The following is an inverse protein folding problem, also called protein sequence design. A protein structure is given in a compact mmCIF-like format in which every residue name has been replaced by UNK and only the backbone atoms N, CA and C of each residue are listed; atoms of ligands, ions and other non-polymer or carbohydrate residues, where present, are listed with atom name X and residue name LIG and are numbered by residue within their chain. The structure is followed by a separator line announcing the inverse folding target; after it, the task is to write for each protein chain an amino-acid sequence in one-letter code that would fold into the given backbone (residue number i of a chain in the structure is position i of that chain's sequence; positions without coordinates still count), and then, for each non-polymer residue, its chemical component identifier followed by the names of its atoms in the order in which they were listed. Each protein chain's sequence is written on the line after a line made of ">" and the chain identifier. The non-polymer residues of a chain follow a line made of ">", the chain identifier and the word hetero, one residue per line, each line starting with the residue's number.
data_IF_613215664503
#
_entry.id   IF_613215664503
#
_cell.length_a   1.000
_cell.length_b   1.000
_cell.length_c   1.000
_cell.angle_alpha   90.00
_cell.angle_beta   90.00
_cell.angle_gamma   90.00
#
_symmetry.space_group_name_H-M   'P 1'
#
loop_
_entity.id
_entity.type
_entity.pdbx_description
1 polymer ?
#
# COMPACT_ATOMS: atom_id res chain seq x y z
N UNK A 1 -19.08 -10.07 9.42
CA UNK A 1 -19.51 -9.33 8.40
C UNK A 1 -20.73 -10.37 8.21
N UNK A 2 -21.63 -9.98 8.38
CA UNK A 2 -23.33 -11.16 7.41
C UNK A 2 -23.06 -10.63 5.95
N UNK A 3 -24.01 -11.66 5.00
CA UNK A 3 -23.71 -11.03 3.49
C UNK A 3 -24.51 -10.15 3.04
N UNK A 4 -24.97 -9.00 3.33
CA UNK A 4 -26.29 -8.26 2.95
C UNK A 4 -26.05 -7.10 3.33
N UNK A 5 -25.17 -5.89 3.59
CA UNK A 5 -25.22 -4.58 4.27
C UNK A 5 -23.96 -4.20 3.52
N UNK A 6 -24.25 -4.56 2.33
CA UNK A 6 -23.83 -2.88 1.06
C UNK A 6 -24.23 -2.97 0.05
N UNK A 7 -25.60 -2.09 0.22
CA UNK A 7 -26.28 -2.00 -0.71
C UNK A 7 -25.51 -1.12 -1.96
N UNK A 8 -25.16 -1.82 -3.24
CA UNK A 8 -24.03 -0.87 -3.74
C UNK A 8 -24.38 0.63 -4.15
N UNK A 9 -23.03 1.41 -3.72
CA UNK A 9 -23.86 2.61 -3.74
C UNK A 9 -24.31 3.20 -4.99
N UNK A 10 -25.62 4.04 -4.87
CA UNK A 10 -26.54 3.87 -5.66
C UNK A 10 -25.70 4.64 -6.97
N UNK A 11 -26.47 4.27 -7.69
CA UNK A 11 -25.05 4.63 -9.48
C UNK A 11 -24.91 6.06 -9.69
N UNK A 12 -25.71 6.94 -8.94
CA UNK A 12 -25.60 8.40 -9.10
C UNK A 12 -24.76 9.21 -8.02
N UNK A 13 -24.80 8.14 -6.98
CA UNK A 13 -23.19 8.75 -6.11
C UNK A 13 -22.26 8.07 -6.27
N UNK A 14 -22.09 6.67 -7.11
CA UNK A 14 -20.55 6.45 -6.95
C UNK A 14 -20.03 7.61 -8.28
N UNK A 15 -20.89 7.84 -9.49
CA UNK A 15 -20.48 8.75 -10.67
C UNK A 15 -20.11 10.29 -9.82
N UNK A 16 -21.07 10.66 -9.09
CA UNK A 16 -20.21 12.04 -8.35
C UNK A 16 -19.04 11.55 -7.64
N UNK A 17 -18.70 10.82 -7.26
CA UNK A 17 -17.53 10.33 -5.97
C UNK A 17 -16.48 10.06 -7.05
N UNK A 18 -16.82 9.53 -8.25
CA UNK A 18 -15.27 9.28 -8.38
C UNK A 18 -14.06 10.36 -9.09
N UNK A 19 -14.75 11.42 -9.60
CA UNK A 19 -13.87 12.65 -9.96
C UNK A 19 -13.24 12.81 -8.95
N UNK A 20 -13.82 13.38 -7.67
CA UNK A 20 -13.14 13.80 -6.36
C UNK A 20 -12.55 12.68 -5.97
N UNK A 21 -12.38 10.95 -5.74
CA UNK A 21 -11.58 10.16 -5.58
C UNK A 21 -10.65 10.19 -6.44
N UNK A 22 -10.96 10.40 -8.00
CA UNK A 22 -9.80 9.75 -8.61
C UNK A 22 -8.77 11.49 -8.55
N UNK A 23 -8.74 12.74 -7.89
CA UNK A 23 -8.33 13.37 -8.13
C UNK A 23 -7.41 13.31 -7.00
N UNK A 24 -7.96 12.91 -5.96
CA UNK A 24 -7.33 12.56 -4.29
C UNK A 24 -6.41 11.30 -5.08
N UNK A 25 -6.42 10.23 -4.96
CA UNK A 25 -5.22 9.20 -5.75
C UNK A 25 -4.53 9.74 -6.46
N UNK A 26 -4.29 10.57 -7.61
CA UNK A 26 -3.45 11.73 -8.48
C UNK A 26 -2.77 12.31 -7.91
N UNK A 27 -2.98 12.86 -6.89
CA UNK A 27 -2.02 13.08 -5.72
C UNK A 27 -0.83 12.59 -4.85
N UNK A 28 -1.25 11.10 -5.00
CA UNK A 28 -0.05 10.28 -4.93
C UNK A 28 1.06 10.55 -6.09
N UNK A 29 0.93 10.31 -7.17
CA UNK A 29 1.77 10.36 -8.58
C UNK A 29 2.66 11.88 -8.27
N UNK A 30 1.60 12.68 -7.89
CA UNK A 30 2.68 14.29 -7.87
C UNK A 30 3.08 14.05 -6.59
N UNK A 31 3.14 13.66 -5.22
CA UNK A 31 3.94 13.67 -4.60
C UNK A 31 4.93 12.61 -4.45
N UNK A 32 4.50 11.35 -4.58
CA UNK A 32 5.67 9.95 -4.93
C UNK A 32 6.61 9.60 -6.18
N UNK A 33 6.03 9.99 -7.21
CA UNK A 33 6.33 9.75 -8.76
C UNK A 33 6.68 11.24 -8.62
N UNK A 34 6.25 12.16 -9.48
CA UNK A 34 7.29 13.63 -9.50
C UNK A 34 7.50 14.22 -8.93
N UNK A 35 7.42 13.95 -7.53
CA UNK A 35 7.95 14.55 -6.43
C UNK A 35 7.50 16.22 -6.38
N UNK A 36 7.09 16.86 -6.90
CA UNK A 36 6.09 18.15 -7.02
C UNK A 36 5.29 18.99 -6.03
N UNK A 37 5.59 18.70 -4.90
CA UNK A 37 4.64 18.65 -3.64
C UNK A 37 3.27 19.43 -3.91
N UNK A 38 3.21 20.64 -4.57
CA UNK A 38 2.28 21.52 -4.63
C UNK A 38 1.33 21.00 -5.38
N UNK A 39 1.65 20.54 -6.67
CA UNK A 39 0.70 19.53 -7.78
C UNK A 39 -0.54 19.19 -6.81
N UNK A 40 0.68 17.79 -6.10
CA UNK A 40 0.10 17.21 -4.75
C UNK A 40 -1.11 17.91 -3.94
N UNK A 41 -0.50 18.90 -3.29
CA UNK A 41 -1.80 19.71 -2.27
C UNK A 41 -2.66 20.27 -3.62
N UNK A 42 -2.46 20.42 -4.79
CA UNK A 42 -3.55 21.13 -5.24
C UNK A 42 -4.61 20.13 -6.00
N UNK A 43 -4.12 18.72 -6.45
CA UNK A 43 -4.89 18.06 -6.25
C UNK A 43 -5.51 17.32 -5.11
N UNK A 44 -5.17 17.47 -4.01
CA UNK A 44 -5.83 17.12 -2.90
C UNK A 44 -7.03 18.28 -2.44
N UNK A 45 -6.58 19.46 -2.75
CA UNK A 45 -7.84 20.42 -1.85
C UNK A 45 -9.03 20.34 -3.41
N UNK A 46 -8.67 20.27 -4.65
CA UNK A 46 -9.55 20.11 -5.88
C UNK A 46 -10.59 18.66 -5.28
N UNK A 47 -9.93 17.69 -5.01
CA UNK A 47 -10.49 16.40 -4.67
C UNK A 47 -11.41 16.51 -3.27
N UNK A 48 -11.06 17.63 -2.40
CA UNK A 48 -11.91 17.83 -1.17
C UNK A 48 -12.62 18.65 -1.50
N UNK A 49 -12.61 19.54 -2.24
CA UNK A 49 -13.75 20.54 -2.75
C UNK A 49 -15.26 20.04 -3.47
N UNK A 50 -14.21 18.84 -4.90
CA UNK A 50 -15.21 18.20 -5.59
C UNK A 50 -16.19 17.38 -4.42
N UNK A 51 -15.32 16.63 -3.35
CA UNK A 51 -16.12 15.83 -2.41
C UNK A 51 -17.10 16.46 -1.15
N UNK A 52 -16.75 17.93 -1.16
CA UNK A 52 -17.37 18.72 -0.47
C UNK A 52 -18.98 19.03 -1.19
N UNK A 53 -18.82 19.30 -2.62
CA UNK A 53 -19.67 19.31 -3.49
C UNK A 53 -20.77 18.49 -3.29
N UNK A 54 -20.17 17.18 -4.03
CA UNK A 54 -21.23 16.32 -3.95
C UNK A 54 -22.43 15.73 -2.38
N UNK A 55 -21.56 16.00 -1.47
CA UNK A 55 -21.53 15.46 -0.26
C UNK A 55 -22.78 16.20 0.06
N UNK A 56 -22.99 17.86 -0.22
CA UNK A 56 -23.69 18.33 -0.31
C UNK A 56 -25.04 18.34 -0.92
N UNK A 57 -25.35 17.28 -2.25
CA UNK A 57 -26.59 16.76 -2.96
C UNK A 57 -26.90 15.15 -2.17
N UNK A 58 -25.68 14.76 -1.83
CA UNK A 58 -25.83 13.41 -1.91
C UNK A 58 -25.73 12.94 -0.14
N UNK A 59 -25.01 13.58 0.58
CA UNK A 59 -25.20 13.45 2.51
C UNK A 59 -23.97 12.10 2.32
N UNK A 60 -23.27 11.67 1.34
CA UNK A 60 -22.41 10.45 1.41
C UNK A 60 -21.82 10.01 2.46
N UNK A 61 -20.71 11.22 2.76
CA UNK A 61 -20.03 11.20 3.81
C UNK A 61 -18.41 11.28 3.01
N UNK A 62 -18.54 10.98 1.61
CA UNK A 62 -17.13 11.74 0.94
C UNK A 62 -15.63 12.54 1.26
N UNK A 63 -16.81 13.48 1.71
CA UNK A 63 -15.58 14.23 2.09
C UNK A 63 -14.84 14.13 3.14
N UNK A 64 -15.49 13.82 4.50
CA UNK A 64 -14.64 12.86 5.42
C UNK A 64 -13.77 11.71 5.07
N UNK A 65 -14.39 10.82 4.28
CA UNK A 65 -13.58 9.70 3.49
C UNK A 65 -12.44 10.14 2.82
N UNK A 66 -12.29 10.79 2.06
CA UNK A 66 -11.20 11.06 1.17
C UNK A 66 -10.49 12.63 1.85
N UNK A 67 -10.75 13.17 2.87
CA UNK A 67 -10.13 13.88 3.74
C UNK A 67 -8.91 12.80 4.85
N UNK A 68 -9.38 11.46 5.36
CA UNK A 68 -8.76 10.88 6.29
C UNK A 68 -8.00 10.03 4.68
N UNK A 69 -7.53 10.00 3.65
CA UNK A 69 -6.40 9.43 2.78
C UNK A 69 -5.73 10.68 2.90
N UNK A 70 -6.19 11.71 2.57
CA UNK A 70 -5.49 13.14 1.98
C UNK A 70 -4.41 13.18 3.46
N UNK A 71 -4.84 12.98 4.64
CA UNK A 71 -4.00 13.60 5.92
C UNK A 71 -2.87 12.67 5.88
N UNK A 72 -3.60 10.95 6.00
CA UNK A 72 -2.60 10.21 5.63
C UNK A 72 -1.82 10.02 4.50
N UNK A 73 -1.79 10.63 3.63
CA UNK A 73 -0.96 10.63 2.21
C UNK A 73 0.06 12.12 2.61
N UNK A 74 -0.59 13.11 3.15
CA UNK A 74 -0.08 14.28 3.37
C UNK A 74 1.41 14.03 4.61
N UNK A 75 0.85 13.20 5.72
CA UNK A 75 1.94 12.50 6.65
C UNK A 75 3.09 11.52 6.17
N UNK A 76 2.98 10.98 5.10
CA UNK A 76 3.62 10.23 4.14
C UNK A 76 4.68 11.33 3.46
N UNK A 77 4.38 12.00 2.87
CA UNK A 77 4.56 13.00 1.82
C UNK A 77 5.41 14.04 3.03
N UNK A 78 5.33 13.94 4.11
CA UNK A 78 6.36 14.95 5.07
C UNK A 78 7.89 14.65 5.24
N UNK A 79 7.67 12.92 4.69
CA UNK A 79 9.33 12.32 4.74
C UNK A 79 10.04 12.20 3.35
N UNK A 80 11.05 11.78 3.26
CA UNK A 80 11.57 11.52 2.08
C UNK A 80 11.16 9.85 2.17
N UNK A 81 11.16 8.74 1.32
CA UNK A 81 10.84 7.75 1.71
C UNK A 81 11.95 6.66 1.49
N UNK A 82 13.22 7.11 1.20
CA UNK A 82 14.56 6.66 0.89
C UNK A 82 14.71 5.77 1.76
N UNK A 83 14.68 4.34 1.71
CA UNK A 83 15.07 3.09 2.46
C UNK A 83 16.71 3.64 3.24
N UNK A 84 16.79 4.61 4.51
CA UNK A 84 17.93 4.79 4.36
C UNK A 84 18.04 4.05 6.42
N UNK A 85 18.75 3.31 6.28
CA UNK A 85 19.29 2.38 7.80
C UNK A 85 19.69 2.99 8.82
N UNK A 86 19.68 4.23 9.11
CA UNK A 86 20.04 5.17 10.38
C UNK A 86 18.92 4.92 10.99
N UNK A 87 20.13 4.98 12.65
CA UNK A 87 18.81 5.47 13.55
C UNK A 87 17.87 6.31 13.48
N UNK A 88 17.96 7.69 12.81
CA UNK A 88 17.08 8.54 13.01
C UNK A 88 15.99 8.36 11.27
N UNK A 89 16.55 7.93 10.66
CA UNK A 89 16.11 7.82 9.77
C UNK A 89 15.33 6.99 9.88
N UNK A 90 15.31 5.93 10.46
CA UNK A 90 14.53 4.52 10.88
C UNK A 90 13.17 5.11 12.04
N UNK A 91 13.68 6.04 12.58
CA UNK A 91 12.88 6.72 13.93
C UNK A 91 11.88 7.45 13.24
N UNK A 92 12.14 8.32 12.32
CA UNK A 92 11.33 9.57 11.66
C UNK A 92 10.66 8.74 10.34
N UNK A 93 11.11 7.76 9.77
CA UNK A 93 9.98 6.11 9.18
C UNK A 93 8.80 6.22 10.08
N UNK A 94 9.55 5.25 11.00
CA UNK A 94 8.83 4.32 11.50
C UNK A 94 7.44 5.87 12.38
N UNK A 95 7.53 6.95 12.70
CA UNK A 95 6.69 7.96 12.93
C UNK A 95 6.07 8.42 12.06
N UNK A 96 6.47 8.58 10.61
CA UNK A 96 5.75 9.01 9.44
C UNK A 96 4.49 7.76 9.34
N UNK A 97 4.99 6.82 9.08
CA UNK A 97 4.52 5.74 8.41
C UNK A 97 2.82 5.22 9.77
N UNK A 98 3.67 5.30 10.95
CA UNK A 98 2.74 4.69 12.11
C UNK A 98 1.31 5.70 11.79
N UNK A 99 2.03 6.93 12.28
CA UNK A 99 1.48 8.33 12.09
C UNK A 99 -0.08 8.37 10.55
N UNK A 100 0.61 7.86 9.58
CA UNK A 100 -0.33 8.18 8.49
C UNK A 100 -1.17 6.93 8.79
N UNK A 101 -1.44 5.94 9.36
CA UNK A 101 -2.31 4.71 9.67
C UNK A 101 -3.05 5.12 11.17
N UNK A 102 -2.16 5.75 12.31
CA UNK A 102 -3.00 5.98 13.36
C UNK A 102 -3.73 7.15 13.09
N UNK A 103 -3.04 8.12 12.75
CA UNK A 103 -4.22 9.69 12.47
C UNK A 103 -5.34 9.26 11.66
N UNK A 104 -5.64 9.12 10.66
CA UNK A 104 -6.78 8.69 10.18
C UNK A 104 -7.70 7.24 11.02
N UNK A 105 -6.86 6.71 11.72
CA UNK A 105 -7.56 5.83 12.44
C UNK A 105 -8.32 7.00 13.62
N UNK A 106 -7.74 7.07 13.87
CA UNK A 106 -7.87 7.73 15.27
C UNK A 106 -9.24 9.52 15.12
N UNK A 107 -8.83 9.70 13.83
CA UNK A 107 -9.58 10.35 13.44
C UNK A 107 -11.09 10.18 13.03
N UNK A 108 -11.35 8.97 12.40
CA UNK A 108 -12.34 8.14 12.15
C UNK A 108 -12.83 7.50 13.46
N UNK A 109 -12.05 7.23 14.21
CA UNK A 109 -12.75 6.86 15.38
C UNK A 109 -13.56 7.90 16.66
N UNK A 110 -12.97 8.61 16.57
CA UNK A 110 -12.90 9.44 17.99
C UNK A 110 -13.47 11.06 17.47
N UNK A 111 -13.41 11.67 15.93
CA UNK A 111 -13.77 12.77 16.09
C UNK A 111 -15.10 12.71 15.12
N UNK A 112 -14.99 11.20 13.96
CA UNK A 112 -16.16 11.16 13.33
C UNK A 112 -16.98 10.24 13.72
N UNK A 113 -16.86 9.59 14.93
CA UNK A 113 -17.22 8.42 15.50
C UNK A 113 -17.63 7.55 14.55
N UNK A 114 -17.08 7.17 13.17
CA UNK A 114 -17.12 6.18 12.41
C UNK A 114 -16.27 5.44 12.40
N UNK A 115 -16.71 3.91 12.22
CA UNK A 115 -15.85 2.70 12.45
C UNK A 115 -15.52 2.37 11.47
N UNK A 116 -14.94 3.26 10.29
CA UNK A 116 -14.74 2.43 9.00
C UNK A 116 -13.66 2.39 8.91
N UNK A 117 -12.28 2.51 9.45
CA UNK A 117 -11.07 2.09 9.37
C UNK A 117 -11.30 0.83 10.14
N UNK A 118 -11.29 -0.31 9.99
CA UNK A 118 -11.18 -1.49 10.87
C UNK A 118 -10.03 -2.75 10.15
N UNK A 119 -9.58 -3.43 11.04
CA UNK A 119 -8.24 -4.43 10.80
C UNK A 119 -8.76 -5.88 11.42
N UNK A 120 -9.53 -6.70 10.62
CA UNK A 120 -9.83 -7.22 10.76
C UNK A 120 -8.39 -8.57 10.67
N UNK A 121 -8.45 -8.73 11.51
CA UNK A 121 -6.52 -9.58 11.77
C UNK A 121 -7.58 -11.38 11.26
N UNK A 122 -8.32 -11.39 11.91
CA UNK A 122 -8.57 -13.16 12.34
C UNK A 122 -10.12 -13.50 12.06
N UNK A 123 -10.32 -14.16 10.96
CA UNK A 123 -11.98 -14.28 10.32
C UNK A 123 -12.73 -15.54 11.04
N UNK A 124 -11.39 -16.21 12.06
CA UNK A 124 -11.79 -17.65 13.07
C UNK A 124 -11.55 -19.05 11.91
N UNK A 125 -11.49 -18.62 11.14
CA UNK A 125 -11.73 -19.90 9.80
C UNK A 125 -10.05 -20.34 10.01
N UNK A 126 -9.80 -21.80 9.78
CA UNK A 126 -8.52 -22.46 9.06
C UNK A 126 -8.87 -21.85 7.70
N UNK A 127 -7.31 -21.62 7.07
CA UNK A 127 -6.98 -21.74 5.98
C UNK A 127 -7.44 -23.02 5.03
N UNK A 128 -7.69 -22.53 3.94
CA UNK A 128 -8.28 -24.23 3.15
C UNK A 128 -7.16 -23.99 2.36
N UNK A 129 -6.62 -25.67 1.94
CA UNK A 129 -5.58 -25.83 0.88
C UNK A 129 -5.41 -25.31 -0.60
N UNK A 130 -6.92 -24.11 -1.09
CA UNK A 130 -6.44 -23.10 -2.07
C UNK A 130 -5.58 -22.02 -1.46
N UNK A 131 -5.56 -21.67 0.01
CA UNK A 131 -4.82 -20.32 0.08
C UNK A 131 -3.02 -20.88 0.89
N UNK A 132 -2.83 -21.92 0.88
CA UNK A 132 -1.82 -22.70 1.04
C UNK A 132 -0.85 -22.99 -0.42
N UNK A 133 -1.45 -22.90 -1.23
CA UNK A 133 -1.07 -23.27 -2.71
C UNK A 133 -0.88 -21.96 -3.28
N UNK A 134 -1.64 -20.71 -2.90
CA UNK A 134 -1.50 -19.85 -3.44
C UNK A 134 0.24 -18.72 -2.48
N UNK A 135 -0.11 -19.41 -1.30
CA UNK A 135 1.24 -19.12 -0.64
C UNK A 135 2.38 -19.65 -1.05
N UNK A 136 2.95 -20.91 -1.68
CA UNK A 136 3.90 -21.17 -2.02
C UNK A 136 3.78 -20.62 -3.48
N UNK A 137 2.77 -20.40 -4.49
CA UNK A 137 2.68 -19.64 -5.62
C UNK A 137 3.80 -18.87 -5.43
N UNK A 138 3.37 -17.53 -4.33
CA UNK A 138 3.92 -16.46 -4.22
C UNK A 138 5.28 -16.43 -4.01
N UNK A 139 5.62 -17.18 -3.46
CA UNK A 139 6.75 -17.52 -2.94
C UNK A 139 7.42 -17.83 -4.26
N UNK A 140 7.18 -19.01 -4.87
CA UNK A 140 8.13 -19.46 -6.29
C UNK A 140 7.86 -18.22 -7.58
N UNK A 141 6.70 -17.56 -7.49
CA UNK A 141 6.84 -16.25 -8.40
C UNK A 141 7.70 -15.18 -8.10
N UNK A 142 8.08 -14.93 -6.90
CA UNK A 142 8.89 -14.26 -6.29
C UNK A 142 10.19 -14.50 -6.73
N UNK A 143 10.22 -15.25 -6.63
CA UNK A 143 11.94 -16.04 -6.28
C UNK A 143 12.46 -16.09 -8.07
N UNK A 144 11.34 -16.54 -8.85
CA UNK A 144 11.74 -16.37 -10.27
C UNK A 144 11.89 -14.94 -10.68
N UNK A 145 10.73 -14.06 -10.63
CA UNK A 145 10.50 -12.82 -11.02
C UNK A 145 11.56 -11.87 -10.25
N UNK A 146 11.62 -11.97 -9.38
CA UNK A 146 12.02 -10.61 -8.05
C UNK A 146 13.82 -10.12 -8.68
N UNK A 147 14.42 -11.38 -8.77
CA UNK A 147 16.03 -11.83 -8.72
C UNK A 147 16.30 -10.87 -10.05
N UNK A 148 15.20 -11.13 -11.53
CA UNK A 148 15.20 -10.75 -12.81
C UNK A 148 14.75 -9.13 -12.88
N UNK A 149 13.93 -8.60 -12.16
CA UNK A 149 14.00 -7.35 -12.23
C UNK A 149 14.56 -6.56 -11.48
N UNK A 150 14.97 -7.07 -10.01
CA UNK A 150 15.97 -5.76 -9.40
C UNK A 150 17.60 -6.14 -10.13
N UNK A 151 18.28 -7.10 -10.48
CA UNK A 151 19.24 -7.22 -11.07
C UNK A 151 19.63 -6.52 -12.32
N UNK A 152 18.95 -6.78 -13.31
CA UNK A 152 19.52 -6.70 -14.95
C UNK A 152 18.75 -5.38 -15.10
N UNK A 153 17.95 -4.71 -13.47
CA UNK A 153 17.91 -3.01 -14.23
C UNK A 153 18.03 -2.00 -13.23
N UNK A 154 19.40 -2.50 -12.40
CA UNK A 154 20.09 -2.06 -11.41
C UNK A 154 19.08 -1.56 -10.42
N UNK A 155 17.90 -1.79 -10.41
CA UNK A 155 16.79 -1.47 -9.14
C UNK A 155 17.13 -1.40 -7.63
N UNK A 156 18.05 -2.83 -7.51
CA UNK A 156 18.86 -2.83 -5.94
C UNK A 156 19.67 -1.40 -5.44
N UNK A 157 20.07 -0.69 -6.65
CA UNK A 157 21.22 0.29 -6.21
C UNK A 157 19.76 1.35 -5.56
N UNK A 158 18.40 1.68 -5.35
CA UNK A 158 17.47 2.26 -5.09
C UNK A 158 17.75 2.24 -3.51
N UNK A 159 18.01 0.88 -3.16
CA UNK A 159 18.04 0.38 -1.85
C UNK A 159 19.05 0.58 -1.13
N UNK A 160 19.82 0.65 -0.10
CA UNK A 160 20.86 0.90 1.12
C UNK A 160 21.71 -0.40 0.57
N UNK A 161 22.72 -0.33 0.74
CA UNK A 161 24.00 -1.31 0.78
C UNK A 161 23.77 -2.14 2.43
N UNK A 162 23.61 -3.18 2.10
CA UNK A 162 23.36 -4.34 3.29
C UNK A 162 24.53 -5.42 3.06
N UNK A 163 25.37 -5.01 3.51
CA UNK A 163 26.88 -6.11 3.20
C UNK A 163 27.40 -6.33 5.23
N UNK A 164 26.42 -6.15 6.00
CA UNK A 164 26.69 -6.31 7.53
C UNK A 164 25.72 -7.38 8.08
N UNK A 165 25.67 -7.85 8.77
CA UNK A 165 24.94 -8.69 9.55
C UNK A 165 23.91 -7.81 10.27
N UNK A 166 24.07 -6.60 10.39
CA UNK A 166 23.35 -5.62 11.40
C UNK A 166 22.10 -5.01 10.60
N UNK A 167 23.27 -4.44 9.45
CA UNK A 167 22.36 -3.98 8.40
C UNK A 167 21.48 -4.77 7.39
N UNK A 168 21.77 -6.15 7.59
CA UNK A 168 20.66 -6.64 7.20
C UNK A 168 19.37 -7.30 7.96
N UNK A 169 19.91 -7.28 9.19
CA UNK A 169 18.40 -7.10 10.06
C UNK A 169 17.74 -6.04 10.31
N UNK A 170 18.26 -4.91 9.97
CA UNK A 170 17.32 -3.62 10.00
C UNK A 170 16.79 -3.90 9.00
N UNK A 171 17.41 -4.16 7.56
CA UNK A 171 16.63 -4.17 6.53
C UNK A 171 15.45 -5.18 6.64
N UNK A 172 15.82 -6.46 7.27
CA UNK A 172 14.60 -7.30 7.11
C UNK A 172 13.26 -6.70 8.08
N UNK A 173 13.75 -6.12 9.21
CA UNK A 173 12.61 -5.46 10.03
C UNK A 173 11.76 -4.63 9.53
N UNK A 174 12.73 -3.66 8.27
CA UNK A 174 12.40 -2.68 7.89
C UNK A 174 10.87 -3.09 6.91
N UNK A 175 11.86 -3.76 5.89
CA UNK A 175 10.72 -4.13 5.15
C UNK A 175 9.51 -5.03 5.27
N UNK A 176 9.84 -5.63 6.09
CA UNK A 176 8.67 -6.27 7.11
C UNK A 176 7.35 -5.29 7.54
N UNK A 177 8.20 -4.55 7.96
CA UNK A 177 7.26 -3.88 8.88
C UNK A 177 6.78 -3.17 7.60
N UNK A 178 7.37 -2.52 6.69
CA UNK A 178 6.82 -1.93 6.02
C UNK A 178 5.33 -2.55 4.94
N UNK A 179 5.62 -4.35 4.57
CA UNK A 179 4.55 -4.63 4.72
C UNK A 179 3.08 -4.55 4.95
N UNK A 180 3.60 -5.02 6.52
CA UNK A 180 2.47 -4.57 7.36
C UNK A 180 1.31 -3.53 6.67
N UNK A 181 2.64 -2.56 7.42
CA UNK A 181 1.66 -1.25 6.75
C UNK A 181 1.11 -0.87 5.73
N UNK A 182 1.60 -1.31 4.74
CA UNK A 182 1.12 -1.23 3.21
C UNK A 182 -0.28 -1.99 3.22
N UNK A 183 -0.84 -2.95 4.03
CA UNK A 183 -2.02 -3.89 4.36
C UNK A 183 -3.09 -2.86 5.24
N UNK A 184 -2.13 -2.35 5.98
CA UNK A 184 -3.40 -1.30 7.07
C UNK A 184 -3.63 -0.27 6.39
N UNK A 185 -2.71 1.04 5.49
CA UNK A 185 -2.94 1.56 4.90
C UNK A 185 -3.56 1.96 3.58
N UNK A 186 -3.52 0.87 2.40
CA UNK A 186 -3.95 0.77 1.22
C UNK A 186 -4.90 0.13 1.51
N UNK A 187 -5.19 -1.17 2.24
CA UNK A 187 -6.43 -1.88 2.26
C UNK A 187 -7.24 -1.49 3.23
N UNK A 188 -7.03 -1.31 4.22
CA UNK A 188 -7.66 -1.13 5.29
C UNK A 188 -8.30 -0.02 5.49
N UNK A 189 -7.33 0.61 5.10
CA UNK A 189 -7.67 2.56 5.08
C UNK A 189 -8.17 2.48 3.88
N UNK A 190 -7.08 3.10 2.49
CA UNK A 190 -7.57 3.23 0.98
C UNK A 190 -8.22 2.96 0.59
N UNK A 191 -8.33 1.47 0.42
CA UNK A 191 -9.78 1.09 -0.87
C UNK A 191 -10.86 0.69 0.37
N UNK A 192 -10.76 0.57 1.81
CA UNK A 192 -12.06 0.66 2.54
C UNK A 192 -12.62 1.75 2.40
N UNK A 193 -12.10 2.55 2.20
CA UNK A 193 -12.63 3.87 2.64
C UNK A 193 -13.58 4.44 0.85
N UNK A 194 -12.87 4.28 0.25
CA UNK A 194 -12.96 4.50 -1.83
C UNK A 194 -14.03 3.45 -1.92
N UNK A 195 -14.53 2.17 -1.20
CA UNK A 195 -15.66 1.12 -1.32
C UNK A 195 -16.69 1.66 -0.82
N UNK A 196 -16.71 2.59 -0.07
CA UNK A 196 -17.78 3.00 0.54
C UNK A 196 -18.62 3.74 -0.24
N UNK A 197 -17.84 4.59 -1.50
CA UNK A 197 -18.80 5.44 -2.53
C UNK A 197 -18.42 4.77 -4.15
N UNK A 198 -17.27 4.03 -4.30
CA UNK A 198 -17.20 3.52 -5.65
C UNK A 198 -17.59 2.27 -5.39
N UNK A 199 -17.65 1.25 -6.60
CA UNK A 199 -17.89 -0.09 -6.80
C UNK A 199 -16.38 -0.15 -6.41
N UNK A 200 -16.03 -1.97 -6.13
CA UNK A 200 -15.15 -2.54 -5.73
C UNK A 200 -14.05 -2.68 -6.62
N UNK A 201 -14.03 -3.18 -8.04
CA UNK A 201 -13.23 -2.47 -8.89
C UNK A 201 -12.49 -1.05 -9.34
N UNK A 202 -13.53 -0.30 -9.32
CA UNK A 202 -12.98 1.35 -9.31
C UNK A 202 -12.00 1.70 -7.73
N UNK A 203 -12.62 1.28 -7.16
CA UNK A 203 -11.67 1.47 -5.59
C UNK A 203 -10.78 0.78 -5.62
N UNK A 204 -10.46 -0.51 -6.13
CA UNK A 204 -9.34 -1.10 -6.31
C UNK A 204 -7.93 -0.37 -7.45
N UNK A 205 -8.78 -0.38 -8.75
CA UNK A 205 -8.24 0.79 -9.03
C UNK A 205 -7.39 1.69 -8.64
N UNK A 206 -7.72 2.58 -8.08
CA UNK A 206 -7.76 3.83 -7.12
C UNK A 206 -6.60 3.83 -6.34
N UNK A 207 -7.06 2.83 -5.26
CA UNK A 207 -5.88 2.77 -4.46
C UNK A 207 -4.44 1.62 -5.27
N UNK A 208 -4.43 1.08 -6.34
CA UNK A 208 -3.29 0.91 -6.81
C UNK A 208 -2.42 1.81 -7.28
N UNK A 209 -3.30 3.12 -7.61
CA UNK A 209 -2.22 4.46 -7.98
C UNK A 209 -1.50 4.63 -7.11
N UNK A 210 -2.35 4.76 -5.36
CA UNK A 210 -1.47 5.37 -4.49
C UNK A 210 -0.54 4.40 -3.89
N UNK A 211 -0.84 2.85 -4.27
CA UNK A 211 0.05 2.10 -3.73
C UNK A 211 1.42 1.89 -4.81
N UNK A 212 1.23 2.19 -6.16
CA UNK A 212 2.40 1.83 -6.80
C UNK A 212 3.27 3.03 -6.51
N UNK A 213 2.36 4.48 -6.72
CA UNK A 213 3.17 5.63 -6.41
C UNK A 213 3.96 5.61 -5.11
N UNK A 214 3.59 4.91 -3.99
CA UNK A 214 4.25 4.96 -2.56
C UNK A 214 5.67 3.80 -3.04
N UNK A 215 5.56 2.76 -3.78
CA UNK A 215 6.33 1.84 -4.18
C UNK A 215 8.09 2.72 -4.68
N UNK A 216 6.78 3.17 -5.71
CA UNK A 216 7.61 3.66 -6.54
C UNK A 216 8.74 4.97 -5.86
N UNK A 217 8.64 5.88 -4.87
CA UNK A 217 9.24 6.23 -4.18
C UNK A 217 10.28 5.50 -3.22
N UNK A 218 9.65 4.50 -2.68
CA UNK A 218 10.17 3.52 -2.32
C UNK A 218 11.39 2.69 -2.56
N UNK A 219 11.10 2.76 -3.96
CA UNK A 219 12.94 2.09 -4.81
C UNK A 219 12.05 1.31 -5.71
N UNK A 220 10.66 0.82 -5.83
CA UNK A 220 10.37 0.12 -7.75
C UNK A 220 10.65 0.72 -8.46
N UNK A 221 11.18 1.28 -8.72
CA UNK A 221 11.65 2.09 -10.40
C UNK A 221 11.74 1.26 -11.62
N UNK A 222 11.79 2.01 -12.85
CA UNK A 222 12.17 1.43 -14.19
C UNK A 222 10.74 0.52 -14.30
N UNK A 223 10.38 -0.50 -14.91
CA UNK A 223 9.71 -1.29 -15.29
C UNK A 223 8.95 -2.13 -13.61
N UNK A 224 9.02 -1.17 -12.92
CA UNK A 224 8.93 -1.56 -11.62
C UNK A 224 6.47 -1.97 -11.38
N UNK A 225 6.44 -0.97 -11.62
CA UNK A 225 4.63 -0.77 -12.15
C UNK A 225 4.19 -2.03 -12.87
N UNK A 226 5.09 -2.79 -13.66
CA UNK A 226 4.36 -3.76 -14.08
C UNK A 226 4.24 -5.20 -13.22
N UNK A 227 4.98 -5.05 -12.34
CA UNK A 227 5.62 -6.10 -11.19
C UNK A 227 4.04 -5.40 -10.24
N UNK A 228 4.37 -4.03 -9.63
CA UNK A 228 3.62 -3.37 -8.40
C UNK A 228 1.85 -3.22 -8.68
N UNK A 229 1.43 -3.22 -9.87
CA UNK A 229 -0.02 -2.61 -10.40
C UNK A 229 -0.85 -4.32 -10.27
N UNK A 230 -0.35 -5.31 -10.67
CA UNK A 230 -0.62 -6.66 -10.66
C UNK A 230 -0.88 -7.19 -9.36
N UNK A 231 0.36 -6.99 -8.37
CA UNK A 231 0.06 -7.24 -7.10
C UNK A 231 -0.73 -5.99 -6.29
N UNK A 232 -0.98 -4.95 -6.50
CA UNK A 232 -1.84 -3.82 -5.35
C UNK A 232 -2.81 -4.41 -6.02
N UNK A 233 -3.51 -4.86 -7.32
CA UNK A 233 -5.21 -5.10 -7.44
C UNK A 233 -5.29 -6.61 -6.63
N UNK A 234 -3.86 -7.18 -6.70
CA UNK A 234 -4.19 -8.23 -6.57
C UNK A 234 -4.75 -8.90 -4.50
N UNK A 235 -3.84 -7.95 -3.75
CA UNK A 235 -4.23 -7.65 -2.49
C UNK A 235 -5.48 -7.62 -2.20
N UNK A 236 -6.04 -6.17 -3.07
CA UNK A 236 -7.57 -5.74 -3.17
C UNK A 236 -8.60 -6.98 -3.27
N UNK A 237 -8.24 -7.46 -4.02
CA UNK A 237 -9.20 -9.40 -5.15
C UNK A 237 -8.99 -10.25 -3.59
N UNK A 238 -7.71 -10.54 -2.59
CA UNK A 238 -7.73 -11.25 -1.74
C UNK A 238 -8.55 -10.72 -0.58
N UNK A 239 -8.10 -9.40 -0.45
CA UNK A 239 -8.97 -9.25 0.43
C UNK A 239 -10.49 -8.95 0.51
N UNK A 240 -11.32 -8.96 -0.57
CA UNK A 240 -12.34 -9.11 -0.80
C UNK A 240 -12.89 -10.43 -0.83
N UNK A 241 -12.25 -11.68 -1.47
CA UNK A 241 -12.25 -13.12 -1.10
C UNK A 241 -12.34 -13.85 0.38
N UNK A 242 -11.11 -13.09 1.02
CA UNK A 242 -10.75 -13.82 2.33
C UNK A 242 -11.56 -13.13 3.79
N UNK A 243 -11.51 -11.62 3.79
CA UNK A 243 -11.88 -10.67 4.33
C UNK A 243 -10.88 -10.98 6.04
N UNK A 244 -9.60 -11.64 5.41
CA UNK A 244 -8.75 -12.19 6.69
C UNK A 244 -6.97 -11.56 6.22
N UNK A 245 -7.19 -9.93 7.16
CA UNK A 245 -5.93 -9.14 7.26
C UNK A 245 -4.38 -10.15 7.18
N UNK A 246 -4.55 -11.10 8.69
CA UNK A 246 -3.90 -11.78 8.55
C UNK A 246 -3.26 -12.67 7.72
N UNK A 247 -4.39 -13.09 6.54
CA UNK A 247 -3.61 -13.63 5.41
C UNK A 247 -3.58 -13.79 4.28
N UNK A 248 -3.69 -11.85 4.29
CA UNK A 248 -3.36 -10.68 3.25
C UNK A 248 -1.83 -10.40 3.61
N UNK A 249 -1.38 -10.22 4.92
CA UNK A 249 -0.31 -9.41 5.11
C UNK A 249 0.47 -10.94 5.39
N UNK A 250 0.23 -12.26 5.54
CA UNK A 250 1.32 -13.67 4.91
C UNK A 250 1.37 -13.22 3.79
N UNK A 251 0.55 -13.53 2.69
CA UNK A 251 1.33 -13.02 1.43
C UNK A 251 2.12 -12.05 1.10
N UNK A 252 1.93 -10.84 1.79
CA UNK A 252 2.86 -9.96 1.71
C UNK A 252 4.51 -10.35 2.22
N UNK A 253 4.36 -10.59 3.15
CA UNK A 253 5.54 -10.65 4.37
C UNK A 253 6.52 -11.86 3.39
N UNK A 254 5.56 -12.87 2.83
CA UNK A 254 6.64 -14.12 1.82
C UNK A 254 7.02 -13.50 0.43
N UNK A 255 6.37 -12.47 0.00
CA UNK A 255 6.81 -11.71 -0.62
C UNK A 255 8.16 -11.10 -0.61
N UNK A 256 7.31 -10.16 0.56
CA UNK A 256 9.18 -9.30 0.88
C UNK A 256 10.44 -9.91 2.02
N UNK A 257 9.59 -11.36 2.26
CA UNK A 257 10.69 -11.93 2.34
C UNK A 257 11.83 -12.55 1.11
N UNK A 258 11.30 -12.64 0.27
CA UNK A 258 11.55 -12.85 -1.23
C UNK A 258 12.63 -11.63 -1.55
N UNK A 259 12.02 -10.52 -1.78
CA UNK A 259 12.89 -8.93 -1.91
C UNK A 259 13.94 -9.16 -0.92
N UNK A 260 14.17 -9.21 0.45
CA UNK A 260 14.95 -8.90 1.16
C UNK A 260 16.04 -9.97 0.41
N UNK A 261 16.13 -11.55 0.28
CA UNK A 261 17.00 -11.77 0.12
C UNK A 261 17.67 -11.84 -1.30
N UNK A 262 16.30 -11.10 -1.70
CA UNK A 262 17.14 -10.96 -3.53
C UNK A 262 18.13 -9.26 -3.07
N UNK A 263 17.78 -8.57 -2.54
CA UNK A 263 18.65 -7.62 -2.26
C UNK A 263 20.27 -7.55 -1.09
N UNK A 264 19.94 -8.58 -0.78
CA UNK A 264 21.16 -9.16 0.59
C UNK A 264 22.28 -10.02 -0.48
N UNK A 265 21.53 -10.75 -1.36
CA UNK A 265 22.09 -11.32 -2.72
C UNK A 265 23.14 -10.05 -3.87
N UNK A 266 22.01 -9.45 -3.91
CA UNK A 266 22.60 -8.22 -5.15
C UNK A 266 23.98 -7.70 -4.52
N UNK A 267 23.61 -7.33 -3.13
CA UNK A 267 24.89 -6.20 -2.54
C UNK A 267 26.05 -7.38 -2.20
N UNK A 268 25.66 -8.43 -1.97
CA UNK A 268 27.23 -9.71 -1.31
C UNK A 268 26.76 -10.83 -2.29
N UNK A 269 27.17 -9.95 -3.34
CA UNK A 269 27.47 -11.48 -4.61
C UNK A 269 28.73 -12.67 -4.08
N UNK A 270 28.13 -13.61 -4.25
CA UNK A 270 28.85 -15.14 -3.42
C UNK A 270 27.99 -16.00 -2.51
N UNK A 271 27.75 -14.71 -1.51
CA UNK A 271 26.25 -15.23 -0.49
C UNK A 271 25.82 -16.25 -1.07
N UNK A 272 24.82 -16.30 -1.81
CA UNK A 272 23.62 -17.03 -2.21
C UNK A 272 23.64 -17.05 -3.77
N UNK A 273 24.57 -17.14 -4.58
CA UNK A 273 24.84 -17.15 -5.80
C UNK A 273 24.02 -18.95 -6.13
N UNK A 274 24.29 -19.79 -5.50
CA UNK A 274 23.70 -21.31 -5.46
C UNK A 274 21.99 -21.28 -5.34
N UNK A 275 21.40 -20.29 -4.92
CA UNK A 275 20.10 -20.03 -4.53
C UNK A 275 19.71 -19.36 -5.77
N UNK A 276 19.85 -18.07 -6.15
CA UNK A 276 19.51 -17.10 -7.26
C UNK A 276 20.18 -17.77 -8.76
N UNK A 277 19.53 -17.46 -9.96
CA UNK A 277 19.40 -17.89 -11.41
C UNK A 277 20.05 -16.73 -11.56
N UNK A 278 20.27 -15.48 -11.19
CA UNK A 278 20.72 -14.08 -11.89
C UNK A 278 21.71 -13.99 -10.64
N UNK A 279 23.19 -13.00 -11.20
CA UNK A 279 23.85 -12.36 -10.35
C UNK A 279 24.36 -11.35 -11.38
#
# INVERSE_FOLDING_TARGET
>A
MRADDTAPARAGSARAAFLPALAVCLAAPAFFVLEITWVGWILSAVGLAGAWLADRHTRSGLLRDLALIVVGMLIVSAIPLAAELDNAAMVRFTIALGGAVAVPYLLSRFVFRDHAIRFPWRTGERWRPAQWVWLAAVLVLGWLILPFYFITSDVYLNWPVVDTPDLMARLFVGVGAVGIWDELFFICTVFALLRRHLPNWTANLLQAIVFVSFLWELGYRAWGPVLTIPFALLQGVIFLRTRSLAYVVTVHLLFDAVVFAVLVHAHNPGMLDAFFLVN
#
